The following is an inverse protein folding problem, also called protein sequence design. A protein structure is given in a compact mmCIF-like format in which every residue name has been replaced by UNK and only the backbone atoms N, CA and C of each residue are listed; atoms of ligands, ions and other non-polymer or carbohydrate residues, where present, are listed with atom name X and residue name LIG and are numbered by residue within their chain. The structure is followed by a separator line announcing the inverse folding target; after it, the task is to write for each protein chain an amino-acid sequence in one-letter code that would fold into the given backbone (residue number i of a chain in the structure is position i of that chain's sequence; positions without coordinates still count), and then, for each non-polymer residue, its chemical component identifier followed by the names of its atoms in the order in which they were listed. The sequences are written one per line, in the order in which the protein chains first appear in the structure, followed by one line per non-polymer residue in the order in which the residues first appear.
data_IF_774837759570
#
_entry.id   IF_774837759570
#
_cell.length_a   1.000
_cell.length_b   1.000
_cell.length_c   1.000
_cell.angle_alpha   90.00
_cell.angle_beta   90.00
_cell.angle_gamma   90.00
#
_symmetry.space_group_name_H-M   'P 1'
#
loop_
_entity.id
_entity.type
_entity.pdbx_description
1 polymer ?
#
# COMPACT_ATOMS: atom_id res chain seq x y z
N UNK A 1 2.99 -13.42 7.25
CA UNK A 1 1.12 -13.55 7.33
C UNK A 1 1.11 -14.64 6.14
N UNK A 2 1.84 -15.23 5.42
CA UNK A 2 0.98 -16.56 4.82
C UNK A 2 1.49 -17.60 5.94
N UNK A 3 2.88 -17.65 6.86
CA UNK A 3 2.99 -18.46 7.26
C UNK A 3 2.18 -18.88 8.72
N UNK A 4 1.23 -17.44 9.01
CA UNK A 4 0.09 -17.36 9.92
C UNK A 4 -1.46 -18.23 9.51
N UNK A 5 -1.78 -17.40 7.67
CA UNK A 5 -3.04 -17.87 7.52
C UNK A 5 -3.14 -19.08 7.15
N UNK A 6 -1.97 -19.78 6.69
CA UNK A 6 -1.71 -21.32 5.67
C UNK A 6 -2.72 -21.07 4.87
N UNK A 7 -3.21 -20.48 4.09
CA UNK A 7 -3.84 -20.44 3.05
C UNK A 7 -3.78 -19.48 1.93
N UNK A 8 -2.98 -19.90 1.02
CA UNK A 8 -2.46 -19.04 -0.07
C UNK A 8 -3.28 -18.97 -1.43
N UNK A 9 -3.91 -19.87 -1.46
CA UNK A 9 -5.08 -19.67 -2.71
C UNK A 9 -5.76 -18.58 -2.37
N UNK A 10 -6.52 -18.33 -1.31
CA UNK A 10 -7.37 -17.51 -0.04
C UNK A 10 -6.82 -16.08 0.01
N UNK A 11 -5.45 -16.26 0.20
CA UNK A 11 -4.60 -14.73 -0.09
C UNK A 11 -4.97 -14.17 -1.20
N UNK A 12 -4.48 -15.22 -2.19
CA UNK A 12 -3.76 -14.76 -3.49
C UNK A 12 -5.39 -14.77 -4.62
N UNK A 13 -6.40 -14.60 -4.01
CA UNK A 13 -8.02 -15.03 -4.65
C UNK A 13 -8.83 -14.23 -3.65
N UNK A 14 -9.72 -15.11 -3.03
CA UNK A 14 -10.85 -14.01 -2.16
C UNK A 14 -10.26 -13.15 -1.35
N UNK A 15 -9.52 -12.92 -1.04
CA UNK A 15 -9.31 -11.91 0.07
C UNK A 15 -8.68 -11.04 -0.82
N UNK A 16 -7.91 -10.57 -1.82
CA UNK A 16 -7.56 -10.06 -2.65
C UNK A 16 -8.94 -9.13 -3.03
N UNK A 17 -9.58 -9.98 -3.66
CA UNK A 17 -11.20 -9.04 -4.14
C UNK A 17 -12.11 -8.69 -2.74
N UNK A 18 -12.12 -9.35 -1.96
CA UNK A 18 -12.86 -8.44 -0.72
C UNK A 18 -11.80 -7.36 -0.67
N UNK A 19 -10.75 -7.13 -0.24
CA UNK A 19 -10.38 -6.03 0.07
C UNK A 19 -10.49 -4.73 -1.25
N UNK A 20 -10.43 -5.11 -2.51
CA UNK A 20 -10.56 -4.26 -3.59
C UNK A 20 -12.05 -3.65 -3.37
N UNK A 21 -13.34 -4.91 -3.15
CA UNK A 21 -14.49 -4.34 -3.10
C UNK A 21 -15.10 -3.76 -1.79
N UNK A 22 -13.96 -4.09 -0.78
CA UNK A 22 -14.60 -3.52 1.02
C UNK A 22 -15.61 -1.87 0.76
N UNK A 23 -14.89 -0.90 0.49
CA UNK A 23 -15.66 0.26 0.09
C UNK A 23 -17.20 0.05 -0.68
N UNK A 24 -17.11 -0.69 -1.34
CA UNK A 24 -18.32 -0.91 -1.99
C UNK A 24 -19.42 -1.85 -1.51
N UNK A 25 -18.57 -3.07 -1.00
CA UNK A 25 -19.73 -3.64 0.51
C UNK A 25 -20.20 -2.88 1.56
N UNK A 26 -19.11 -2.05 2.04
CA UNK A 26 -20.02 -0.86 3.22
C UNK A 26 -20.62 -0.33 2.59
N UNK A 27 -20.24 0.66 1.54
CA UNK A 27 -22.01 1.46 0.98
C UNK A 27 -23.36 0.78 1.00
N UNK A 28 -22.81 -0.48 0.28
CA UNK A 28 -24.24 -1.25 0.75
C UNK A 28 -24.84 -1.75 1.47
N UNK A 29 -24.22 -1.82 2.63
CA UNK A 29 -24.69 -1.83 3.93
C UNK A 29 -25.39 -0.71 4.84
N UNK A 30 -24.45 0.39 4.75
CA UNK A 30 -24.68 1.40 5.47
C UNK A 30 -25.46 2.39 4.49
N UNK A 31 -26.08 2.28 3.19
CA UNK A 31 -27.03 3.29 2.35
C UNK A 31 -26.47 4.29 2.18
N UNK A 32 -24.80 4.67 2.40
CA UNK A 32 -24.15 5.59 2.46
C UNK A 32 -22.29 5.44 2.39
N UNK A 33 -22.06 6.57 1.93
CA UNK A 33 -20.60 6.26 1.80
C UNK A 33 -19.67 5.62 2.83
N UNK A 34 -18.48 5.21 2.41
CA UNK A 34 -17.64 4.71 3.28
C UNK A 34 -16.59 5.62 3.95
N UNK A 35 -17.29 7.24 4.10
CA UNK A 35 -16.32 7.96 4.49
C UNK A 35 -15.84 7.55 5.94
N UNK A 36 -16.65 7.14 6.92
CA UNK A 36 -16.53 7.00 8.33
C UNK A 36 -15.41 6.06 8.51
N UNK A 37 -15.10 4.79 7.46
CA UNK A 37 -13.69 3.94 7.82
C UNK A 37 -12.56 4.47 6.80
N UNK A 38 -12.96 5.58 5.62
CA UNK A 38 -11.70 6.16 5.24
C UNK A 38 -11.18 7.43 6.50
N UNK A 39 -12.24 8.06 7.02
CA UNK A 39 -11.90 9.03 8.37
C UNK A 39 -10.84 8.49 9.29
N UNK A 40 -11.33 7.38 9.93
CA UNK A 40 -10.94 6.24 10.83
C UNK A 40 -9.21 5.71 10.35
N UNK A 41 -9.29 5.59 8.92
CA UNK A 41 -7.99 5.04 8.37
C UNK A 41 -7.09 6.30 7.97
N UNK A 42 -7.95 7.58 7.71
CA UNK A 42 -6.44 8.38 7.75
C UNK A 42 -6.26 9.29 9.17
N UNK A 43 -6.59 9.42 10.12
CA UNK A 43 -6.09 9.60 11.25
C UNK A 43 -5.78 8.46 12.13
N UNK A 44 -6.01 7.03 11.72
CA UNK A 44 -4.69 5.92 12.18
C UNK A 44 -3.18 6.48 11.26
N UNK A 45 -3.04 6.67 10.07
CA UNK A 45 -2.42 7.32 9.47
C UNK A 45 -1.26 8.72 9.50
N UNK A 46 -2.26 9.66 10.31
CA UNK A 46 -1.61 10.55 10.77
C UNK A 46 -1.15 10.33 12.28
N UNK A 47 -1.77 9.49 13.15
CA UNK A 47 -1.30 9.18 14.32
C UNK A 47 -0.08 8.55 13.93
N UNK A 48 0.31 7.57 13.09
CA UNK A 48 1.97 6.85 12.74
C UNK A 48 2.89 8.08 12.20
N UNK A 49 2.40 8.79 12.04
CA UNK A 49 2.99 10.12 10.92
C UNK A 49 3.48 10.70 11.54
N UNK A 50 2.91 11.45 12.72
CA UNK A 50 3.22 11.93 14.28
C UNK A 50 4.20 11.31 15.31
N UNK A 51 3.58 10.13 15.42
CA UNK A 51 3.97 9.43 16.92
C UNK A 51 5.12 8.31 16.58
N UNK A 52 4.94 8.10 15.14
CA UNK A 52 5.49 7.01 14.56
C UNK A 52 5.43 5.83 15.25
N UNK A 53 5.67 4.71 14.45
CA UNK A 53 5.08 3.37 14.20
C UNK A 53 6.10 2.58 15.43
N UNK A 54 5.03 1.68 15.86
CA UNK A 54 5.76 0.95 17.36
C UNK A 54 7.09 0.18 16.38
N UNK A 55 8.14 -0.57 17.54
CA UNK A 55 8.98 -1.35 16.79
C UNK A 55 8.94 -2.77 16.56
N UNK A 56 9.20 -2.69 15.27
CA UNK A 56 8.80 -3.69 14.61
C UNK A 56 7.65 -4.08 13.60
N UNK A 57 6.78 -3.00 13.47
CA UNK A 57 5.46 -2.80 12.59
C UNK A 57 5.43 -1.52 12.03
N UNK A 58 5.08 -1.49 10.81
CA UNK A 58 5.29 -0.55 9.86
C UNK A 58 3.82 -0.23 9.24
N UNK A 59 3.79 1.07 8.46
CA UNK A 59 2.64 1.66 8.13
C UNK A 59 2.72 1.50 6.04
N UNK A 60 2.25 1.47 5.32
CA UNK A 60 2.18 1.01 3.99
C UNK A 60 2.08 2.96 3.75
N UNK A 61 3.02 3.34 2.84
CA UNK A 61 2.92 5.08 2.69
C UNK A 61 3.21 5.17 1.45
N UNK A 62 2.12 5.96 0.52
CA UNK A 62 2.68 6.83 -0.79
C UNK A 62 4.10 7.71 -0.86
N UNK A 63 4.98 7.10 -1.01
CA UNK A 63 6.45 8.13 -0.84
C UNK A 63 7.07 7.66 -2.67
N UNK A 64 8.14 8.80 -2.87
CA UNK A 64 8.84 8.85 -3.65
C UNK A 64 9.90 7.55 -3.76
N UNK A 65 9.56 7.24 -5.38
CA UNK A 65 10.08 5.44 -5.30
C UNK A 65 11.52 5.51 -5.52
N UNK A 66 12.34 6.48 -5.52
CA UNK A 66 13.99 6.63 -5.65
C UNK A 66 14.45 6.42 -4.65
N UNK A 67 15.46 5.47 -5.35
CA UNK A 67 16.62 4.77 -4.47
C UNK A 67 15.71 3.32 -3.55
N UNK A 68 14.70 2.82 -4.07
CA UNK A 68 14.11 1.53 -3.55
C UNK A 68 15.21 0.57 -4.01
N UNK A 69 14.58 -0.64 -3.20
CA UNK A 69 15.40 -2.33 -3.06
C UNK A 69 14.47 -2.86 -3.64
N UNK A 70 12.98 -2.65 -4.08
CA UNK A 70 11.87 -3.38 -4.58
C UNK A 70 12.10 -3.31 -6.02
N UNK A 71 12.90 -2.63 -7.09
CA UNK A 71 12.76 -2.40 -8.46
C UNK A 71 11.60 -2.16 -8.78
N UNK A 72 11.21 -1.05 -8.08
CA UNK A 72 9.91 0.06 -8.47
C UNK A 72 10.66 1.14 -9.29
N UNK A 73 9.86 1.69 -10.72
CA UNK A 73 10.87 2.51 -11.50
C UNK A 73 10.80 3.97 -10.30
N UNK A 74 12.16 4.73 -10.74
CA UNK A 74 12.36 5.57 -10.37
C UNK A 74 11.12 6.66 -10.42
N UNK A 75 11.44 8.00 -9.98
CA UNK A 75 10.30 8.91 -9.91
C UNK A 75 9.16 9.28 -10.04
N UNK A 76 8.31 8.26 -9.19
CA UNK A 76 6.94 8.25 -8.85
C UNK A 76 6.60 7.86 -7.40
N UNK A 77 5.52 8.18 -7.05
CA UNK A 77 4.89 8.10 -6.07
C UNK A 77 4.64 6.70 -5.89
N UNK A 78 4.84 5.68 -5.58
CA UNK A 78 4.32 4.42 -4.99
C UNK A 78 4.10 4.02 -3.16
N UNK A 79 3.55 3.04 -3.28
CA UNK A 79 2.93 2.52 -1.82
C UNK A 79 3.90 1.41 -1.38
N UNK A 80 5.04 1.53 -0.42
CA UNK A 80 6.03 1.14 0.72
C UNK A 80 5.62 0.91 1.90
N UNK A 81 6.07 -0.08 2.28
CA UNK A 81 5.83 -0.71 4.18
C UNK A 81 6.97 0.43 4.64
N UNK A 82 6.84 1.33 5.81
CA UNK A 82 7.64 2.20 6.14
C UNK A 82 7.47 2.17 7.99
N UNK A 83 8.20 2.29 8.25
CA UNK A 83 8.77 2.78 9.65
C UNK A 83 9.22 4.42 9.64
N UNK A 84 8.24 4.57 10.97
CA UNK A 84 8.37 6.33 11.13
C UNK A 84 9.03 6.30 12.74
N UNK A 85 10.01 7.07 12.33
CA UNK A 85 10.27 7.63 13.99
C UNK A 85 11.05 9.29 13.86
N UNK A 86 10.43 9.97 15.02
CA UNK A 86 10.97 11.36 14.90
C UNK A 86 10.67 12.10 13.76
N UNK A 87 9.25 11.60 13.31
CA UNK A 87 8.72 12.07 12.07
C UNK A 87 9.39 12.50 10.72
N UNK A 88 10.19 11.41 11.04
CA UNK A 88 10.41 10.76 9.17
C UNK A 88 10.50 9.34 9.05
N UNK A 89 10.15 9.02 7.90
CA UNK A 89 9.97 7.70 6.98
C UNK A 89 11.46 7.10 6.51
N UNK A 90 10.94 5.65 6.94
CA UNK A 90 12.13 5.34 6.06
C UNK A 90 11.51 3.88 5.55
N UNK A 91 11.80 3.41 4.22
CA UNK A 91 11.62 2.17 3.68
C UNK A 91 11.99 1.03 4.33
N UNK A 92 10.68 0.30 4.45
CA UNK A 92 11.64 -1.30 5.02
C UNK A 92 11.91 -2.22 3.81
N UNK A 93 13.13 -2.40 4.23
CA UNK A 93 13.92 -2.99 3.33
C UNK A 93 13.97 -4.69 3.33
N UNK A 94 13.56 -5.22 2.43
CA UNK A 94 13.91 -7.03 2.48
C UNK A 94 13.43 -7.66 2.71
N UNK A 95 11.87 -7.18 2.32
CA UNK A 95 11.10 -8.31 2.29
C UNK A 95 10.73 -8.77 1.14
N UNK A 96 9.83 -10.24 1.43
CA UNK A 96 10.55 -11.10 0.38
C UNK A 96 9.56 -10.96 -0.82
N UNK A 97 9.43 -11.14 -1.81
CA UNK A 97 8.59 -10.51 -2.95
C UNK A 97 7.87 -11.89 -3.54
N UNK A 98 7.18 -12.83 -3.60
CA UNK A 98 6.79 -13.84 -4.23
C UNK A 98 6.47 -13.54 -6.20
N UNK A 99 6.68 -14.41 -6.97
CA UNK A 99 6.28 -13.58 -8.22
C UNK A 99 5.52 -13.30 -8.32
N UNK A 100 4.01 -14.13 -7.64
CA UNK A 100 2.70 -13.06 -8.17
C UNK A 100 2.59 -12.01 -7.19
N UNK A 101 2.89 -11.65 -6.22
CA UNK A 101 3.57 -10.26 -6.10
C UNK A 101 4.26 -9.23 -6.44
N UNK A 102 5.08 -9.61 -7.55
CA UNK A 102 6.18 -8.90 -8.65
C UNK A 102 5.51 -9.18 -9.48
N UNK A 103 3.99 -9.22 -10.29
CA UNK A 103 3.68 -9.52 -11.45
C UNK A 103 3.33 -7.78 -11.46
N UNK A 104 2.65 -8.10 -9.73
CA UNK A 104 1.39 -6.82 -9.46
C UNK A 104 1.83 -5.42 -9.62
N UNK A 105 3.17 -5.61 -8.77
CA UNK A 105 3.81 -4.66 -8.47
C UNK A 105 4.69 -3.61 -9.84
N UNK A 106 5.02 -4.80 -10.78
CA UNK A 106 5.12 -4.32 -12.27
C UNK A 106 4.44 -3.69 -13.01
N UNK A 107 2.79 -4.28 -12.68
CA UNK A 107 2.06 -3.72 -13.85
C UNK A 107 1.82 -2.11 -13.06
N UNK A 108 1.45 -2.30 -11.46
CA UNK A 108 1.15 -0.90 -10.79
C UNK A 108 2.55 0.31 -11.65
N UNK A 109 3.71 -0.08 -11.47
CA UNK A 109 4.43 0.64 -11.75
C UNK A 109 4.67 1.26 -12.94
N UNK A 110 4.09 0.51 -14.19
CA UNK A 110 4.05 0.93 -15.66
C UNK A 110 2.84 1.72 -15.42
N UNK A 111 1.64 1.39 -14.90
CA UNK A 111 0.46 2.25 -14.94
C UNK A 111 0.80 3.89 -14.25
N UNK A 112 1.22 3.83 -13.54
CA UNK A 112 1.96 5.40 -12.97
C UNK A 112 2.84 5.96 -13.80
N UNK A 113 3.94 5.31 -14.26
CA UNK A 113 4.83 5.54 -15.23
C UNK A 113 3.97 5.96 -16.35
N UNK A 114 3.04 5.87 -17.00
CA UNK A 114 2.18 6.05 -18.45
C UNK A 114 1.29 7.03 -17.37
N UNK A 115 0.30 7.38 -16.13
CA UNK A 115 0.31 8.62 -15.68
C UNK A 115 0.91 9.77 -15.57
N UNK A 116 2.14 9.65 -15.19
CA UNK A 116 2.84 10.52 -15.14
C UNK A 116 3.44 11.00 -16.38
N UNK A 117 4.06 10.32 -17.56
CA UNK A 117 4.04 10.70 -18.96
C UNK A 117 3.26 11.71 -19.44
N UNK A 118 1.52 11.03 -19.44
CA UNK A 118 0.53 11.53 -19.56
C UNK A 118 0.20 13.69 -18.48
N UNK A 119 0.53 13.20 -17.66
CA UNK A 119 0.10 14.35 -17.24
C UNK A 119 1.33 15.34 -17.36
N UNK A 120 2.91 14.73 -17.29
CA UNK A 120 4.02 16.21 -17.41
C UNK A 120 4.50 15.87 -18.46
N UNK A 121 3.96 14.81 -19.75
CA UNK A 121 4.78 14.78 -20.68
C UNK A 121 6.20 14.23 -21.18
N UNK A 122 6.87 13.80 -20.21
CA UNK A 122 7.84 13.13 -19.64
C UNK A 122 7.86 11.84 -18.78
#
# INVERSE_FOLDING_TARGET
MREVVKDDAWLDGPFLTRVQKRGAEIISVMGKSSAASAAASACDHVHDLWFGTKPGKYASMGVISDGNSYGVPEGIMYSFPCEISNGKWKVVDGLSINQFSRERMDKTGKELLEERKMALGF
#
